data_IF_392025875521
#
_entry.id   IF_392025875521
#
_cell.length_a   1.000
_cell.length_b   1.000
_cell.length_c   1.000
_cell.angle_alpha   90.00
_cell.angle_beta   90.00
_cell.angle_gamma   90.00
#
_symmetry.space_group_name_H-M   'P 1'
#
loop_
_entity.id
_entity.type
_entity.pdbx_description
1 polymer ?
#
# COMPACT_ATOMS: atom_id res chain seq x y z
N UNK A 1 -27.42 23.92 7.36
CA UNK A 1 -27.26 22.74 8.04
C UNK A 1 -27.04 21.66 7.00
N UNK A 2 -25.25 21.42 6.57
CA UNK A 2 -25.05 20.47 5.54
C UNK A 2 -24.98 19.13 5.99
N UNK A 3 -25.98 18.75 6.01
CA UNK A 3 -26.28 17.05 6.49
C UNK A 3 -25.02 16.53 5.49
N UNK A 4 -24.19 16.10 6.15
CA UNK A 4 -23.01 14.99 5.84
C UNK A 4 -23.96 13.42 5.32
N UNK A 5 -23.78 13.38 4.16
CA UNK A 5 -24.55 12.34 3.77
C UNK A 5 -24.00 10.68 4.44
N UNK A 6 -25.23 10.33 4.36
CA UNK A 6 -24.93 8.53 4.92
C UNK A 6 -24.50 7.75 4.44
N UNK A 7 -24.92 8.05 3.32
CA UNK A 7 -24.18 7.78 1.46
C UNK A 7 -22.38 7.06 1.79
N UNK A 8 -22.14 8.75 1.84
CA UNK A 8 -20.38 8.83 2.18
C UNK A 8 -19.96 8.55 3.09
N UNK A 9 -20.54 8.39 4.09
CA UNK A 9 -19.91 7.27 5.11
C UNK A 9 -20.01 5.64 5.19
N UNK A 10 -20.91 5.17 4.04
CA UNK A 10 -20.57 4.13 3.53
C UNK A 10 -19.73 4.02 2.29
N UNK A 11 -19.53 4.86 1.46
CA UNK A 11 -18.66 4.85 0.40
C UNK A 11 -17.34 5.00 1.37
N UNK A 12 -17.09 5.61 1.98
CA UNK A 12 -15.63 5.77 3.02
C UNK A 12 -15.81 4.38 3.57
N UNK A 13 -16.81 3.71 4.51
CA UNK A 13 -16.36 2.16 4.79
C UNK A 13 -16.09 0.95 3.62
N UNK A 14 -16.54 1.45 2.31
CA UNK A 14 -16.50 0.95 1.15
C UNK A 14 -15.14 0.49 0.61
N UNK A 15 -14.70 1.67 0.82
CA UNK A 15 -13.30 1.96 0.07
C UNK A 15 -12.27 0.97 1.08
N UNK A 16 -12.36 1.40 2.83
CA UNK A 16 -11.48 0.82 3.52
C UNK A 16 -11.82 -1.02 3.40
N UNK A 17 -12.71 -1.45 3.23
CA UNK A 17 -12.56 -3.10 3.41
C UNK A 17 -12.19 -3.36 2.17
N UNK A 18 -11.77 -2.46 0.74
CA UNK A 18 -11.62 -3.10 -0.10
C UNK A 18 -10.06 -2.95 -0.76
N UNK A 19 -9.39 -1.62 0.57
CA UNK A 19 -8.06 -1.68 0.74
C UNK A 19 -7.71 -2.29 1.39
N UNK A 20 -8.17 -3.02 2.40
CA UNK A 20 -7.71 -4.14 3.82
C UNK A 20 -7.97 -5.66 3.04
N UNK A 21 -9.05 -5.80 2.33
CA UNK A 21 -8.90 -7.03 1.16
C UNK A 21 -7.82 -6.99 0.59
N UNK A 22 -7.34 -6.30 0.01
CA UNK A 22 -5.91 -6.34 -1.38
C UNK A 22 -5.09 -6.49 -0.04
N UNK A 23 -4.61 -5.56 0.46
CA UNK A 23 -3.40 -5.96 2.19
C UNK A 23 -3.57 -7.34 2.70
N UNK A 24 -4.65 -7.82 2.63
CA UNK A 24 -4.69 -9.04 2.90
C UNK A 24 -4.37 -10.02 2.30
N UNK A 25 -4.62 -10.15 0.74
CA UNK A 25 -4.24 -10.47 -0.44
C UNK A 25 -2.68 -10.67 -0.09
N UNK A 26 -1.78 -9.53 0.03
CA UNK A 26 -0.57 -9.23 0.13
C UNK A 26 0.30 -9.66 0.94
N UNK A 27 -0.65 -9.98 2.36
CA UNK A 27 -0.43 -10.88 3.46
C UNK A 27 -0.10 -12.31 3.33
N UNK A 28 -1.39 -12.77 2.66
CA UNK A 28 -1.16 -14.28 2.16
C UNK A 28 -0.07 -14.84 1.30
N UNK A 29 -0.21 -13.35 0.67
CA UNK A 29 1.39 -14.20 -0.59
C UNK A 29 2.90 -13.94 -0.06
N UNK A 30 2.94 -13.00 1.05
CA UNK A 30 4.04 -12.86 1.91
C UNK A 30 4.41 -14.30 2.53
N UNK A 31 3.40 -14.58 3.57
CA UNK A 31 3.70 -15.89 4.00
C UNK A 31 3.37 -17.11 3.38
N UNK A 32 2.88 -17.36 2.29
CA UNK A 32 2.72 -18.04 0.96
C UNK A 32 4.50 -18.42 0.70
N UNK A 33 5.56 -17.02 0.14
CA UNK A 33 6.63 -17.20 -0.06
C UNK A 33 7.85 -17.16 0.68
N UNK A 34 7.04 -16.66 2.26
CA UNK A 34 8.22 -16.42 3.09
C UNK A 34 9.47 -17.49 2.96
N UNK A 35 9.96 -19.17 2.65
CA UNK A 35 10.59 -19.64 2.71
C UNK A 35 10.73 -19.75 0.73
N UNK A 36 11.03 -18.71 0.02
CA UNK A 36 11.33 -18.88 -1.20
C UNK A 36 11.99 -17.87 -1.55
N UNK A 37 13.56 -18.56 -1.76
CA UNK A 37 14.74 -17.74 -1.47
C UNK A 37 14.99 -16.97 -3.01
N UNK A 38 15.38 -15.91 -2.24
CA UNK A 38 15.47 -14.11 -3.51
C UNK A 38 13.63 -13.65 -3.08
N UNK A 39 12.91 -14.34 -2.32
CA UNK A 39 11.60 -13.41 -2.20
C UNK A 39 11.70 -11.98 -1.47
N UNK A 40 11.15 -11.14 -1.84
CA UNK A 40 11.35 -9.96 -1.23
C UNK A 40 9.74 -9.74 -0.70
N UNK A 41 9.93 -9.30 0.20
CA UNK A 41 8.49 -9.05 1.04
C UNK A 41 7.77 -7.75 0.53
N UNK A 42 6.67 -8.04 0.39
CA UNK A 42 5.57 -6.46 0.06
C UNK A 42 4.98 -5.91 1.06
N UNK A 43 4.45 -4.66 0.44
CA UNK A 43 4.34 -3.64 1.22
C UNK A 43 2.89 -3.15 0.72
N UNK A 44 1.64 -2.97 0.69
CA UNK A 44 0.33 -1.82 0.58
C UNK A 44 1.01 -0.70 0.96
N UNK A 45 0.69 0.42 -0.09
CA UNK A 45 0.82 1.65 0.61
C UNK A 45 -0.45 2.31 0.57
N UNK A 46 -1.42 2.69 1.55
CA UNK A 46 -2.20 2.99 1.83
C UNK A 46 -2.30 4.93 1.62
N UNK A 47 -2.91 5.24 0.73
CA UNK A 47 -3.00 6.38 0.55
C UNK A 47 -4.52 7.13 0.82
N UNK A 48 -5.00 8.51 1.02
CA UNK A 48 -6.29 8.92 1.15
C UNK A 48 -6.50 9.40 -0.21
N UNK A 49 -7.82 8.91 -0.25
CA UNK A 49 -8.08 10.05 -1.52
C UNK A 49 -8.89 11.14 -1.61
N UNK A 50 -8.39 11.73 -2.92
CA UNK A 50 -8.57 13.36 -2.98
C UNK A 50 -9.68 13.48 -2.06
N UNK A 51 -10.05 14.28 -0.84
CA UNK A 51 -10.99 15.18 -0.46
C UNK A 51 -12.14 15.85 -0.88
N UNK A 52 -13.10 15.61 -0.67
CA UNK A 52 -14.26 16.87 -0.84
C UNK A 52 -14.30 18.54 -0.26
N UNK A 53 -13.90 19.54 -0.75
CA UNK A 53 -13.64 20.48 -0.13
C UNK A 53 -15.30 21.40 -0.18
N UNK A 54 -16.04 21.45 1.34
CA UNK A 54 -16.84 22.15 1.49
C UNK A 54 -16.98 23.67 2.44
N UNK A 55 -16.79 25.12 0.91
CA UNK A 55 -16.90 26.08 1.34
C UNK A 55 -16.64 26.62 2.98
N UNK A 56 -17.83 26.08 3.43
CA UNK A 56 -18.49 26.43 4.94
C UNK A 56 -17.69 25.44 6.22
N UNK A 57 -17.18 23.85 5.69
CA UNK A 57 -16.87 23.28 6.58
C UNK A 57 -15.81 22.60 6.37
N UNK A 58 -14.77 23.26 5.85
CA UNK A 58 -13.34 22.53 5.56
C UNK A 58 -13.54 21.37 4.75
N UNK A 59 -12.10 20.61 4.77
CA UNK A 59 -12.65 19.56 3.44
C UNK A 59 -12.63 18.44 4.54
N UNK A 60 -13.45 17.34 3.30
CA UNK A 60 -14.03 16.05 3.99
C UNK A 60 -13.61 14.91 3.41
N UNK A 61 -12.47 14.17 3.92
CA UNK A 61 -12.10 12.84 3.32
C UNK A 61 -13.34 12.36 3.06
N UNK A 62 -12.36 11.13 1.74
CA UNK A 62 -13.50 10.64 0.79
C UNK A 62 -13.25 8.91 0.50
N UNK A 63 -12.47 8.64 1.78
CA UNK A 63 -12.01 7.19 2.22
C UNK A 63 -10.49 7.04 1.85
N UNK A 64 -10.15 5.95 1.35
CA UNK A 64 -8.63 5.21 1.07
C UNK A 64 -8.65 4.58 0.25
N UNK A 65 -7.61 4.32 -0.72
CA UNK A 65 -6.79 3.23 -1.57
C UNK A 65 -5.37 2.46 -1.56
N UNK A 66 -4.72 2.05 -1.90
CA UNK A 66 -3.86 1.53 -2.01
C UNK A 66 -3.07 2.57 -3.33
N UNK A 67 -2.24 2.82 -3.11
CA UNK A 67 -0.99 3.60 -4.16
C UNK A 67 -0.60 2.63 -4.89
N UNK A 68 -0.15 1.77 -4.26
CA UNK A 68 1.29 0.63 -4.86
C UNK A 68 1.58 -0.28 -3.93
N UNK A 69 2.29 -1.21 -4.26
CA UNK A 69 2.74 -1.98 -3.09
C UNK A 69 4.10 -2.28 -3.45
N UNK A 70 4.88 -1.54 -2.34
CA UNK A 70 6.48 -1.51 -2.40
C UNK A 70 6.56 -2.83 -1.96
N UNK A 71 8.29 -3.44 -2.66
CA UNK A 71 9.11 -4.58 -2.29
C UNK A 71 9.64 -3.98 -1.51
N UNK A 72 10.22 -4.42 -0.11
CA UNK A 72 11.45 -4.47 0.57
C UNK A 72 12.63 -5.17 0.43
N UNK A 73 13.76 -4.44 -0.29
CA UNK A 73 14.66 -5.14 -0.75
C UNK A 73 15.51 -4.28 -0.06
N UNK A 74 16.79 -4.90 1.10
CA UNK A 74 17.59 -4.05 1.34
C UNK A 74 18.65 -3.46 0.13
N UNK A 75 18.58 -2.42 -0.43
CA UNK A 75 19.31 -1.57 -1.57
C UNK A 75 20.84 -1.85 -1.23
N UNK A 76 21.04 -1.90 -0.05
CA UNK A 76 22.95 -1.91 0.57
C UNK A 76 23.12 -3.34 0.16
N UNK A 77 22.70 -3.97 0.33
CA UNK A 77 23.15 -5.78 0.54
C UNK A 77 22.44 -5.72 -0.93
N UNK A 78 21.64 -5.30 -1.76
CA UNK A 78 21.37 -5.89 -3.57
C UNK A 78 22.87 -5.04 -4.00
N UNK A 79 23.47 -3.73 -3.18
CA UNK A 79 24.53 -3.00 -4.16
C UNK A 79 26.09 -4.08 -3.72
N UNK A 80 25.91 -4.67 -2.28
CA UNK A 80 27.19 -5.61 -2.30
C UNK A 80 27.20 -6.73 -2.84
N UNK A 81 26.46 -7.37 -3.00
CA UNK A 81 25.87 -8.63 -3.70
C UNK A 81 26.28 -8.14 -5.14
N UNK A 82 25.79 -7.29 -5.67
CA UNK A 82 26.17 -6.91 -7.48
C UNK A 82 27.69 -6.90 -7.56
N UNK A 83 28.54 -5.66 -6.79
CA UNK A 83 29.66 -5.89 -6.46
C UNK A 83 30.63 -6.75 -5.93
N UNK A 84 30.29 -8.28 -5.04
CA UNK A 84 30.50 -9.03 -5.05
C UNK A 84 30.61 -10.27 -6.83
N UNK A 85 29.12 -9.94 -6.84
CA UNK A 85 29.18 -11.14 -8.13
C UNK A 85 30.00 -10.45 -9.26
N UNK A 86 29.92 -9.29 -9.34
CA UNK A 86 30.93 -8.00 -10.61
C UNK A 86 32.31 -8.80 -10.32
N UNK A 87 33.42 -8.84 -9.06
CA UNK A 87 34.43 -9.00 -9.05
C UNK A 87 34.76 -10.87 -9.38
N UNK A 88 33.20 -11.61 -8.96
CA UNK A 88 33.70 -13.23 -9.09
C UNK A 88 33.76 -13.42 -10.51
N UNK A 89 33.22 -12.62 -11.64
CA UNK A 89 32.78 -12.77 -13.05
C UNK A 89 34.11 -12.47 -13.64
N UNK A 90 35.49 -11.67 -12.85
CA UNK A 90 36.51 -11.60 -13.35
C UNK A 90 37.49 -13.00 -12.95
#
# INVERSE_FOLDING_TARGET
>A
MSTISSFLGLQIARSALAADQLAMDVTGHNVANANTTSYSRQSPVFVQNTPLNYPSSGEVGTGVNISTIKRYRDSFIDAQLRSATSLQSY
#
